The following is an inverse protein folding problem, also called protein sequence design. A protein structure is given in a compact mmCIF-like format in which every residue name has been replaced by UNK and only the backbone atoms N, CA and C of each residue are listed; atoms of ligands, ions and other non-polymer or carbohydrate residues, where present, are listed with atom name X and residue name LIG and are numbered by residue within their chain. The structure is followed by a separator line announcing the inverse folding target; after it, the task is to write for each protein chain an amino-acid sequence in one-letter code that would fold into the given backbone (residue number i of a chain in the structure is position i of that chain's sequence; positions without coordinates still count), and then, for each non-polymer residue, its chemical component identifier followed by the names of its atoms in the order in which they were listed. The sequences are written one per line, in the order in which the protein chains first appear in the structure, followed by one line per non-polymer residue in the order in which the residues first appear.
data_IF_762989220689
#
_entry.id   IF_762989220689
#
_cell.length_a   1.000
_cell.length_b   1.000
_cell.length_c   1.000
_cell.angle_alpha   90.00
_cell.angle_beta   90.00
_cell.angle_gamma   90.00
#
_symmetry.space_group_name_H-M   'P 1'
#
loop_
_entity.id
_entity.type
_entity.pdbx_description
1 polymer ?
#
# COMPACT_ATOMS: atom_id res chain seq x y z
N UNK A 1 -9.11 -33.29 19.98
CA UNK A 1 -8.55 -32.20 19.75
C UNK A 1 -8.27 -32.41 21.31
N UNK A 2 -9.02 -32.48 22.07
CA UNK A 2 -8.97 -32.76 23.74
C UNK A 2 -7.60 -33.49 24.29
N UNK A 3 -8.24 -34.39 23.51
CA UNK A 3 -7.29 -35.86 23.64
C UNK A 3 -6.09 -35.65 23.66
N UNK A 4 -5.38 -35.38 22.52
CA UNK A 4 -4.36 -34.55 22.23
C UNK A 4 -3.29 -33.89 22.93
N UNK A 5 -4.21 -32.82 23.27
CA UNK A 5 -3.75 -31.75 23.97
C UNK A 5 -3.35 -32.22 25.35
N UNK A 6 -4.22 -32.89 26.55
CA UNK A 6 -4.36 -34.03 27.24
C UNK A 6 -2.82 -34.74 27.31
N UNK A 7 -2.84 -35.37 26.50
CA UNK A 7 -1.53 -36.36 25.48
C UNK A 7 -0.32 -35.36 25.74
N UNK A 8 -0.53 -34.38 24.91
CA UNK A 8 0.82 -33.78 24.79
C UNK A 8 1.44 -33.13 26.11
N UNK A 9 0.76 -32.32 26.89
CA UNK A 9 0.50 -31.52 28.10
C UNK A 9 0.73 -32.43 29.22
N UNK A 10 0.43 -33.74 29.39
CA UNK A 10 0.38 -34.37 30.88
C UNK A 10 -0.56 -33.51 31.70
N UNK A 11 -1.63 -33.10 31.18
CA UNK A 11 -2.65 -32.75 31.81
C UNK A 11 -4.05 -33.35 32.06
N UNK A 12 -4.09 -33.52 33.04
CA UNK A 12 -5.70 -34.30 32.99
C UNK A 12 -6.89 -32.94 32.82
N UNK A 13 -7.66 -32.65 31.54
CA UNK A 13 -8.58 -31.90 31.24
C UNK A 13 -9.59 -32.07 32.10
N UNK A 14 -10.12 -33.30 32.35
CA UNK A 14 -11.55 -33.60 33.60
C UNK A 14 -11.33 -33.68 34.98
N UNK A 15 -9.81 -33.00 35.33
CA UNK A 15 -10.12 -32.45 37.09
C UNK A 15 -10.69 -31.93 36.85
N UNK A 16 -11.30 -31.71 38.41
CA UNK A 16 -12.12 -30.35 38.66
C UNK A 16 -11.14 -29.33 38.98
N UNK A 17 -12.09 -28.08 39.09
CA UNK A 17 -11.17 -26.81 38.71
C UNK A 17 -11.02 -26.75 40.03
N UNK A 18 -9.76 -26.42 40.81
CA UNK A 18 -9.31 -26.24 41.92
C UNK A 18 -9.76 -24.61 42.59
N UNK A 19 -9.48 -24.02 43.74
CA UNK A 19 -10.24 -22.78 43.83
C UNK A 19 -8.90 -21.89 43.09
N UNK A 20 -7.98 -22.17 43.05
CA UNK A 20 -6.79 -21.32 42.93
C UNK A 20 -6.72 -21.28 41.22
N UNK A 21 -7.39 -22.34 40.37
CA UNK A 21 -7.60 -22.28 38.90
C UNK A 21 -8.73 -21.25 38.52
N UNK A 22 -9.75 -21.45 39.17
CA UNK A 22 -10.84 -20.28 39.64
C UNK A 22 -10.23 -19.29 39.91
N UNK A 23 -9.55 -19.27 40.61
CA UNK A 23 -9.25 -17.38 41.06
C UNK A 23 -7.72 -16.93 39.87
N UNK A 24 -7.38 -17.67 39.07
CA UNK A 24 -6.63 -17.86 37.83
C UNK A 24 -7.05 -17.66 36.56
N UNK A 25 -8.31 -17.68 36.52
CA UNK A 25 -9.42 -17.47 35.47
C UNK A 25 -9.84 -16.61 35.82
N UNK A 26 -10.27 -16.09 36.92
CA UNK A 26 -10.91 -14.44 37.23
C UNK A 26 -9.75 -13.53 37.02
N UNK A 27 -8.89 -14.13 37.00
CA UNK A 27 -7.30 -13.01 37.00
C UNK A 27 -7.18 -12.30 35.55
N UNK A 28 -7.04 -13.94 35.00
CA UNK A 28 -7.05 -13.76 33.39
C UNK A 28 -8.05 -12.86 32.45
N UNK A 29 -9.35 -13.33 32.97
CA UNK A 29 -10.30 -12.82 32.64
C UNK A 29 -10.44 -11.11 32.55
N UNK A 30 -9.63 -10.76 33.74
CA UNK A 30 -10.07 -9.37 34.14
C UNK A 30 -8.67 -8.90 33.20
N UNK A 31 -7.71 -9.63 33.44
CA UNK A 31 -6.74 -8.64 32.69
C UNK A 31 -6.76 -8.88 31.28
N UNK A 32 -7.54 -9.47 30.16
CA UNK A 32 -7.96 -9.68 29.00
C UNK A 32 -8.75 -8.86 28.68
N UNK A 33 -10.01 -8.13 30.08
CA UNK A 33 -11.08 -7.51 29.77
C UNK A 33 -10.63 -5.86 29.43
N UNK A 34 -9.33 -5.83 30.48
CA UNK A 34 -8.60 -4.50 30.96
C UNK A 34 -7.80 -4.19 29.88
N UNK A 35 -7.18 -4.83 29.16
CA UNK A 35 -6.24 -5.14 27.94
C UNK A 35 -7.30 -4.47 26.33
N UNK A 36 -8.49 -5.20 26.21
CA UNK A 36 -9.43 -4.64 25.27
C UNK A 36 -10.34 -3.20 25.94
N UNK A 37 -9.87 -3.11 26.83
CA UNK A 37 -10.77 -1.28 26.97
C UNK A 37 -9.16 -0.47 27.09
N UNK A 38 -8.07 -0.69 27.45
CA UNK A 38 -7.31 0.06 26.97
C UNK A 38 -6.51 -0.12 25.34
N UNK A 39 -6.93 -1.28 24.33
CA UNK A 39 -7.05 -1.05 23.23
C UNK A 39 -8.15 -0.45 22.53
N UNK A 40 -9.22 -0.67 23.19
CA UNK A 40 -10.49 0.61 22.84
C UNK A 40 -10.29 2.07 22.56
N UNK A 41 -9.71 2.48 23.68
CA UNK A 41 -9.12 3.70 24.10
C UNK A 41 -7.85 4.48 23.12
N UNK A 42 -7.16 3.50 23.28
CA UNK A 42 -5.96 4.03 21.86
C UNK A 42 -6.24 3.35 20.54
N UNK A 43 -7.51 2.90 19.92
CA UNK A 43 -8.07 2.84 18.42
C UNK A 43 -8.89 3.81 18.67
N UNK A 44 -9.64 4.58 19.67
CA UNK A 44 -10.66 5.78 19.25
C UNK A 44 -9.41 7.02 19.41
N UNK A 45 -7.67 7.00 19.97
CA UNK A 45 -6.84 7.98 19.99
C UNK A 45 -6.61 8.17 18.82
N UNK A 46 -6.29 7.12 18.21
CA UNK A 46 -5.73 6.75 16.45
C UNK A 46 -6.38 7.60 15.83
N UNK A 47 -8.06 6.98 15.94
CA UNK A 47 -8.93 7.51 14.84
C UNK A 47 -9.07 9.33 15.08
N UNK A 48 -9.36 9.92 15.75
CA UNK A 48 -9.52 11.03 15.80
C UNK A 48 -7.85 11.84 15.94
N UNK A 49 -6.57 11.00 15.55
CA UNK A 49 -5.44 11.27 14.75
C UNK A 49 -5.82 11.74 13.22
N UNK A 50 -6.12 10.36 13.03
CA UNK A 50 -6.58 10.26 11.29
C UNK A 50 -7.46 11.30 10.81
N UNK A 51 -8.52 11.76 11.46
CA UNK A 51 -9.50 12.62 11.31
C UNK A 51 -9.06 14.10 10.98
N UNK A 52 -8.16 14.36 12.75
CA UNK A 52 -7.27 15.78 12.56
C UNK A 52 -6.62 16.16 11.13
N UNK A 53 -5.83 14.70 10.88
CA UNK A 53 -5.03 15.11 9.72
C UNK A 53 -5.67 14.99 8.43
N UNK A 54 -7.01 14.50 8.11
CA UNK A 54 -7.67 14.10 6.92
C UNK A 54 -8.41 15.51 6.89
N UNK A 55 -9.07 16.20 8.00
CA UNK A 55 -9.60 17.57 8.32
C UNK A 55 -8.75 18.54 7.68
N UNK A 56 -7.19 18.70 7.89
CA UNK A 56 -6.29 19.63 7.53
C UNK A 56 -5.90 19.48 5.86
N UNK A 57 -5.85 17.97 5.12
CA UNK A 57 -5.80 17.76 4.37
C UNK A 57 -6.20 18.65 3.30
N UNK A 58 -5.77 19.10 1.98
CA UNK A 58 -6.25 19.74 1.18
C UNK A 58 -5.67 19.35 -0.41
N UNK A 59 -6.26 19.69 -1.50
CA UNK A 59 -5.55 19.69 -2.62
C UNK A 59 -4.87 19.84 -3.04
N UNK A 60 -4.11 18.83 -3.89
CA UNK A 60 -1.95 19.33 -4.40
C UNK A 60 -2.81 20.48 -5.59
N UNK A 61 -2.48 21.61 -4.98
CA UNK A 61 -2.29 22.66 -6.25
C UNK A 61 -1.26 22.71 -7.08
N UNK A 62 -1.15 23.49 -8.24
CA UNK A 62 0.19 23.62 -8.53
C UNK A 62 1.60 24.02 -8.31
N UNK A 63 1.48 24.94 -7.13
CA UNK A 63 2.01 26.33 -6.62
C UNK A 63 2.87 25.22 -4.75
N UNK A 64 2.09 24.40 -4.67
CA UNK A 64 2.54 23.34 -3.07
C UNK A 64 3.63 22.95 -3.22
N UNK A 65 4.94 22.89 -2.28
CA UNK A 65 5.96 21.97 -2.33
C UNK A 65 5.69 20.84 -2.67
N UNK A 66 4.55 19.81 -2.46
CA UNK A 66 3.98 18.74 -3.17
C UNK A 66 3.82 18.30 -4.23
N UNK A 67 3.64 19.07 -5.21
CA UNK A 67 3.45 19.21 -6.30
C UNK A 67 4.41 19.72 -7.68
N UNK A 68 5.48 20.51 -6.74
CA UNK A 68 7.07 20.69 -7.01
C UNK A 68 7.38 19.45 -6.51
N UNK A 69 7.54 18.57 -5.41
CA UNK A 69 8.13 17.44 -5.57
C UNK A 69 7.32 16.16 -6.62
N UNK A 70 6.61 16.07 -6.80
CA UNK A 70 5.93 15.32 -8.61
C UNK A 70 6.57 15.78 -9.76
N UNK A 71 7.00 16.74 -9.71
CA UNK A 71 7.16 17.18 -10.84
C UNK A 71 8.89 17.03 -10.86
N UNK A 72 9.55 17.10 -9.65
CA UNK A 72 11.25 16.36 -9.79
C UNK A 72 10.99 15.23 -9.58
N UNK A 73 9.72 14.03 -9.39
CA UNK A 73 10.29 12.43 -9.48
C UNK A 73 9.42 12.53 -10.74
N UNK A 74 9.66 13.64 -11.83
CA UNK A 74 9.09 12.97 -13.27
C UNK A 74 7.70 13.06 -13.70
N UNK A 75 6.63 13.14 -11.94
CA UNK A 75 5.38 13.19 -12.59
C UNK A 75 4.60 14.38 -13.00
N UNK A 76 4.50 14.68 -14.20
CA UNK A 76 3.92 16.02 -14.73
C UNK A 76 2.85 16.40 -15.36
N UNK A 77 2.25 15.25 -16.41
CA UNK A 77 1.39 15.01 -16.63
C UNK A 77 -0.08 14.72 -15.31
N UNK A 78 0.17 13.75 -14.87
CA UNK A 78 -0.86 13.70 -13.91
C UNK A 78 -1.21 14.88 -12.63
N UNK A 79 -0.48 15.96 -12.97
CA UNK A 79 -0.60 16.96 -12.04
C UNK A 79 -1.79 17.58 -12.68
N UNK A 80 -2.19 17.43 -13.13
CA UNK A 80 -4.38 17.90 -13.27
C UNK A 80 -4.66 17.13 -13.09
N UNK A 81 -4.68 15.85 -12.87
CA UNK A 81 -5.60 14.81 -12.58
C UNK A 81 -5.13 13.86 -11.70
N UNK A 82 -4.86 14.54 -10.36
CA UNK A 82 -4.23 13.45 -9.09
C UNK A 82 -5.26 13.28 -8.83
N UNK A 83 -5.27 11.86 -8.14
CA UNK A 83 -6.28 11.03 -7.61
C UNK A 83 -6.69 11.30 -6.29
N UNK A 84 -8.15 11.40 -5.87
CA UNK A 84 -8.71 12.07 -4.86
C UNK A 84 -7.95 11.58 -3.35
N UNK A 85 -7.43 10.40 -3.72
CA UNK A 85 -6.74 10.05 -2.51
C UNK A 85 -5.13 10.38 -1.99
N UNK A 86 -4.81 11.29 -3.20
CA UNK A 86 -3.79 12.06 -2.35
C UNK A 86 -4.57 13.58 -1.78
N UNK A 87 -3.27 14.01 -1.17
CA UNK A 87 -3.36 15.23 -0.31
C UNK A 87 -2.16 16.52 -0.26
N UNK A 88 -2.51 17.52 0.13
CA UNK A 88 -1.37 18.33 0.95
C UNK A 88 -1.85 19.04 2.00
N UNK A 89 -0.93 18.72 3.07
CA UNK A 89 -0.88 18.87 4.23
C UNK A 89 0.35 20.22 4.49
N UNK A 90 -0.14 21.32 4.78
CA UNK A 90 1.34 22.28 4.88
C UNK A 90 1.88 22.61 6.28
N UNK A 91 1.59 21.21 7.20
CA UNK A 91 1.71 21.56 8.88
C UNK A 91 1.81 20.32 9.46
N UNK A 92 2.89 19.31 8.90
CA UNK A 92 2.73 18.01 9.28
C UNK A 92 4.05 17.75 10.25
N UNK A 93 3.36 17.32 11.75
CA UNK A 93 4.39 16.65 12.98
C UNK A 93 5.47 15.77 12.50
N UNK A 94 6.61 15.91 12.11
CA UNK A 94 7.55 15.08 12.43
C UNK A 94 8.43 15.19 13.78
N UNK A 95 8.54 13.60 14.58
CA UNK A 95 9.30 13.76 15.79
C UNK A 95 10.29 13.15 15.38
N UNK A 96 11.66 14.55 15.81
CA UNK A 96 12.87 14.21 15.24
C UNK A 96 13.96 13.55 17.08
N UNK A 97 14.23 12.16 16.70
CA UNK A 97 14.30 11.44 17.25
C UNK A 97 15.85 12.03 18.56
N UNK A 98 17.09 12.74 17.41
CA UNK A 98 18.38 12.86 17.96
C UNK A 98 18.18 14.11 18.29
N UNK A 99 17.02 15.08 18.40
CA UNK A 99 17.04 16.55 18.21
C UNK A 99 16.05 16.44 19.90
N UNK A 100 15.15 15.38 19.77
CA UNK A 100 14.05 15.40 21.05
C UNK A 100 13.03 16.20 20.45
N UNK A 101 12.48 16.50 19.71
CA UNK A 101 11.76 17.87 19.36
C UNK A 101 10.68 17.57 18.13
N UNK A 102 9.53 18.28 18.01
CA UNK A 102 8.61 18.42 16.92
C UNK A 102 8.88 19.04 15.84
N UNK A 103 9.25 19.03 14.35
CA UNK A 103 10.03 20.19 13.41
C UNK A 103 8.14 19.50 12.70
N UNK A 104 8.37 20.65 11.88
CA UNK A 104 7.00 21.05 10.91
C UNK A 104 7.37 20.54 9.18
N UNK A 105 6.65 19.53 8.89
CA UNK A 105 7.01 20.00 7.29
C UNK A 105 5.81 20.01 6.43
N UNK A 106 6.07 20.52 5.40
CA UNK A 106 4.71 20.37 4.18
C UNK A 106 4.72 18.77 3.55
N UNK A 107 3.83 18.13 3.29
CA UNK A 107 3.93 16.78 3.01
C UNK A 107 2.61 16.39 2.39
N UNK A 108 2.87 15.40 1.18
CA UNK A 108 2.02 14.69 0.61
C UNK A 108 1.53 13.36 1.56
N UNK A 109 -0.04 13.20 1.55
CA UNK A 109 -1.28 13.08 2.51
C UNK A 109 -1.20 11.95 1.15
N UNK A 110 -1.62 10.23 1.99
CA UNK A 110 -2.25 9.29 0.87
C UNK A 110 -3.09 8.36 1.96
N UNK A 111 -4.52 8.38 1.44
CA UNK A 111 -5.39 7.65 2.21
C UNK A 111 -5.19 5.99 1.86
N UNK A 112 -4.86 4.94 3.12
CA UNK A 112 -4.44 4.16 2.64
C UNK A 112 -5.96 3.06 2.96
N UNK A 113 -6.27 1.83 2.47
CA UNK A 113 -7.59 1.46 2.35
C UNK A 113 -7.70 -0.12 2.76
N UNK A 114 -8.59 0.03 3.24
CA UNK A 114 -9.08 -1.85 3.76
C UNK A 114 -9.39 -2.40 2.39
N UNK A 115 -9.26 -3.97 2.76
CA UNK A 115 -10.24 -4.58 1.85
C UNK A 115 -11.65 -4.73 1.10
N UNK A 116 -12.09 -3.31 2.23
CA UNK A 116 -13.64 -2.93 1.55
C UNK A 116 -13.85 -1.78 0.85
N UNK A 117 -12.25 -1.50 0.60
CA UNK A 117 -11.90 -0.17 0.12
C UNK A 117 -12.73 1.37 1.37
N UNK A 118 -13.05 1.12 2.59
CA UNK A 118 -12.86 2.39 3.28
C UNK A 118 -11.51 3.22 4.28
N UNK A 119 -11.45 3.86 4.20
CA UNK A 119 -10.26 4.83 4.85
C UNK A 119 -9.93 3.66 6.21
N UNK A 120 -8.37 3.17 6.30
CA UNK A 120 -7.96 2.83 6.99
C UNK A 120 -7.21 3.42 8.04
N UNK A 121 -6.02 4.06 7.37
CA UNK A 121 -5.04 4.74 7.72
C UNK A 121 -4.50 5.93 7.00
N UNK A 122 -3.13 6.48 7.07
CA UNK A 122 -2.60 7.49 6.05
C UNK A 122 -1.10 7.76 6.22
N UNK A 123 -0.76 7.30 4.64
CA UNK A 123 0.60 7.44 4.64
C UNK A 123 1.02 8.80 4.34
N UNK A 124 2.69 9.14 4.67
CA UNK A 124 3.04 10.61 4.91
C UNK A 124 4.15 10.81 4.19
N UNK A 125 4.49 11.99 3.08
CA UNK A 125 5.51 11.96 2.44
C UNK A 125 5.79 12.99 3.20
N UNK A 126 6.68 13.65 4.15
CA UNK A 126 7.80 15.13 4.12
C UNK A 126 8.08 15.49 2.88
N UNK A 127 7.86 16.53 2.51
CA UNK A 127 8.66 17.25 1.53
C UNK A 127 9.55 18.75 2.05
N UNK A 128 10.26 19.04 1.58
CA UNK A 128 10.76 20.27 1.52
C UNK A 128 10.41 21.65 0.90
N UNK A 129 10.13 22.83 1.18
CA UNK A 129 9.96 23.78 0.05
C UNK A 129 10.75 23.85 -1.11
N UNK A 130 11.51 23.36 -1.63
CA UNK A 130 12.11 23.29 -2.55
C UNK A 130 11.42 21.68 -3.56
N UNK A 131 10.33 21.06 -3.04
CA UNK A 131 10.12 19.54 -3.79
C UNK A 131 11.17 18.62 -3.41
N UNK A 132 12.30 18.53 -2.94
CA UNK A 132 13.20 17.63 -2.21
C UNK A 132 12.10 16.85 -1.12
N UNK A 133 12.64 15.05 -0.57
CA UNK A 133 12.64 14.91 0.46
C UNK A 133 12.80 15.50 1.54
N UNK A 134 11.69 16.24 2.71
CA UNK A 134 12.21 16.58 4.37
C UNK A 134 13.64 15.85 4.20
N UNK A 135 14.75 16.36 4.70
CA UNK A 135 15.85 16.29 5.51
C UNK A 135 15.66 15.11 6.69
N UNK A 136 15.15 14.71 6.93
CA UNK A 136 14.53 13.52 8.04
C UNK A 136 15.42 11.93 7.85
N UNK A 137 15.12 11.31 9.07
CA UNK A 137 15.79 9.94 8.60
C UNK A 137 14.60 9.48 7.85
N UNK A 138 13.34 9.30 7.82
CA UNK A 138 12.48 8.45 7.76
C UNK A 138 11.23 9.62 6.98
N UNK A 139 11.43 10.08 5.97
CA UNK A 139 11.11 10.94 5.00
C UNK A 139 9.47 10.20 5.29
N UNK A 140 8.98 9.02 4.66
CA UNK A 140 7.90 8.54 4.33
C UNK A 140 7.64 7.56 5.20
N UNK A 141 6.46 8.00 6.48
CA UNK A 141 6.02 7.39 7.42
C UNK A 141 4.19 6.99 6.97
N UNK A 142 4.08 5.94 7.71
CA UNK A 142 2.23 5.24 7.78
C UNK A 142 1.82 5.73 9.55
N UNK A 143 1.07 6.71 9.16
CA UNK A 143 0.26 6.58 10.84
C UNK A 143 0.38 5.47 11.04
N UNK A 144 0.15 5.32 12.29
CA UNK A 144 -0.69 3.92 13.66
C UNK A 144 -1.63 3.53 13.24
N UNK A 145 -2.40 2.64 12.33
CA UNK A 145 -3.58 1.89 12.07
C UNK A 145 -4.16 1.63 13.06
N UNK A 146 -6.12 2.33 12.98
CA UNK A 146 -6.51 1.56 14.19
C UNK A 146 -6.82 -0.18 14.30
N UNK A 147 -7.02 -0.41 13.21
CA UNK A 147 -6.98 -1.80 12.56
C UNK A 147 -5.93 -2.85 11.90
N UNK A 148 -5.88 -3.80 11.55
CA UNK A 148 -5.20 -4.65 10.86
C UNK A 148 -5.24 -3.80 8.88
N UNK A 149 -4.11 -4.19 8.63
CA UNK A 149 -3.59 -3.65 7.32
C UNK A 149 -3.80 -4.60 6.21
N UNK A 150 -3.80 -5.82 6.77
CA UNK A 150 -3.56 -6.98 5.61
C UNK A 150 -4.44 -6.76 4.61
N UNK A 151 -4.26 -6.80 3.47
CA UNK A 151 -5.34 -6.86 2.08
C UNK A 151 -5.70 -5.42 1.65
N UNK A 152 -4.80 -4.46 2.54
CA UNK A 152 -5.51 -3.08 2.21
C UNK A 152 -4.38 -2.74 1.30
N UNK A 153 -4.58 -1.43 0.51
CA UNK A 153 -3.50 -0.76 -0.27
C UNK A 153 -4.20 0.80 -0.38
N UNK A 154 -3.19 1.36 -1.11
CA UNK A 154 -3.60 2.85 -1.37
C UNK A 154 -4.18 3.31 -2.73
N UNK A 155 -5.45 3.18 -3.10
CA UNK A 155 -5.74 3.04 -4.29
C UNK A 155 -6.13 4.17 -5.24
N UNK A 156 -4.74 4.61 -5.75
CA UNK A 156 -4.43 5.96 -5.91
C UNK A 156 -5.83 5.98 -7.31
N UNK A 157 -6.07 5.16 -8.31
CA UNK A 157 -7.12 5.24 -9.26
C UNK A 157 -8.02 3.94 -9.26
N UNK A 158 -9.36 3.92 -9.83
CA UNK A 158 -9.85 2.96 -9.80
C UNK A 158 -9.44 1.95 -11.45
N UNK A 159 -9.87 0.61 -11.14
CA UNK A 159 -9.31 -0.33 -12.00
C UNK A 159 -10.14 0.15 -13.41
N UNK A 160 -9.53 0.43 -14.57
CA UNK A 160 -10.23 1.04 -15.89
C UNK A 160 -10.88 -0.90 -16.65
N UNK A 161 -12.26 0.01 -16.62
CA UNK A 161 -13.06 -1.57 -17.61
C UNK A 161 -13.25 -0.38 -19.10
N UNK A 162 -12.65 -1.55 -20.15
CA UNK A 162 -13.32 -0.65 -21.40
C UNK A 162 -14.41 -1.85 -22.22
N UNK A 163 -15.14 -1.38 -22.11
CA UNK A 163 -16.50 -1.87 -22.41
C UNK A 163 -16.47 -2.43 -23.84
N UNK A 164 -15.62 -1.86 -24.75
CA UNK A 164 -15.36 -2.07 -26.26
C UNK A 164 -14.71 -3.24 -26.49
N UNK A 165 -13.82 -3.51 -25.93
CA UNK A 165 -12.99 -4.99 -25.59
C UNK A 165 -13.41 -5.87 -24.80
N UNK A 166 -14.26 -5.37 -23.83
CA UNK A 166 -14.49 -6.37 -22.71
C UNK A 166 -13.41 -6.44 -21.68
N UNK A 167 -12.04 -5.62 -21.71
CA UNK A 167 -10.90 -5.85 -20.77
C UNK A 167 -10.82 -4.68 -19.32
N UNK A 168 -10.90 -5.59 -18.67
CA UNK A 168 -10.27 -4.82 -17.41
C UNK A 168 -9.13 -4.95 -16.91
N UNK A 169 -8.19 -3.35 -16.28
CA UNK A 169 -7.21 -3.35 -16.00
C UNK A 169 -6.93 -2.62 -14.62
N UNK A 170 -6.06 -3.15 -13.96
CA UNK A 170 -5.17 -2.55 -12.34
C UNK A 170 -3.45 -2.81 -12.25
N UNK A 171 -3.10 -2.36 -12.35
CA UNK A 171 -1.96 -2.15 -11.66
C UNK A 171 -1.30 -1.99 -10.07
N UNK A 172 -0.18 -2.91 -9.92
CA UNK A 172 0.01 -2.75 -8.25
C UNK A 172 1.23 -2.35 -8.27
N UNK A 173 1.70 -1.44 -7.51
CA UNK A 173 3.16 -1.00 -7.34
C UNK A 173 3.48 -1.33 -5.81
N UNK A 174 4.61 -1.09 -5.09
CA UNK A 174 5.42 -1.05 -3.60
C UNK A 174 5.23 0.61 -2.78
N UNK A 175 5.78 1.35 -3.93
CA UNK A 175 5.66 2.81 -3.41
C UNK A 175 4.50 3.85 -4.41
N UNK A 176 3.74 4.87 -3.99
CA UNK A 176 3.33 5.73 -4.35
C UNK A 176 3.86 6.49 -5.74
N UNK A 177 5.06 6.61 -5.74
CA UNK A 177 6.00 7.43 -6.58
C UNK A 177 5.86 6.19 -7.52
N UNK A 178 5.96 5.00 -7.39
CA UNK A 178 6.48 3.76 -8.44
C UNK A 178 5.16 3.96 -9.42
N UNK A 179 3.65 3.54 -8.43
CA UNK A 179 2.41 3.74 -8.37
C UNK A 179 1.89 5.05 -9.82
N UNK A 180 2.51 5.91 -8.84
CA UNK A 180 1.59 7.15 -10.18
C UNK A 180 3.02 7.12 -11.26
N UNK A 181 4.51 6.62 -11.38
CA UNK A 181 5.43 6.31 -12.38
C UNK A 181 4.71 5.78 -13.21
N UNK A 182 4.10 4.70 -12.95
CA UNK A 182 3.53 3.59 -13.97
C UNK A 182 2.40 4.22 -14.29
N UNK A 183 1.84 4.75 -14.10
CA UNK A 183 0.76 6.00 -14.68
C UNK A 183 1.04 7.08 -14.98
N UNK A 184 1.87 7.09 -15.43
CA UNK A 184 2.33 8.65 -16.00
C UNK A 184 3.12 8.24 -17.36
N UNK A 185 3.77 6.76 -16.81
CA UNK A 185 4.31 6.98 -18.33
C UNK A 185 3.31 5.75 -19.04
N UNK A 186 2.18 5.17 -18.56
CA UNK A 186 1.62 3.82 -19.11
C UNK A 186 0.37 4.40 -19.69
N UNK A 187 -0.58 4.89 -18.48
CA UNK A 187 -1.79 4.91 -18.46
C UNK A 187 -2.29 4.40 -18.05
N UNK A 188 -1.73 3.29 -17.24
CA UNK A 188 -1.96 1.79 -16.65
C UNK A 188 -2.89 2.20 -15.16
N UNK A 189 -3.89 2.17 -14.63
CA UNK A 189 -4.24 2.60 -13.50
C UNK A 189 -3.97 1.70 -12.25
N UNK A 190 -2.74 2.13 -11.29
CA UNK A 190 -2.08 1.57 -10.19
C UNK A 190 -1.85 1.81 -9.18
N UNK A 191 -2.23 1.01 -7.66
CA UNK A 191 -2.40 1.08 -6.41
C UNK A 191 -0.73 1.22 -6.45
N UNK A 192 -0.68 1.72 -4.80
CA UNK A 192 0.41 1.81 -4.19
C UNK A 192 0.26 0.79 -2.75
N UNK A 193 0.59 0.00 -2.75
CA UNK A 193 1.05 -1.90 -1.38
C UNK A 193 1.59 -0.64 -0.46
N UNK A 194 2.43 -0.20 -0.54
CA UNK A 194 3.18 0.68 1.07
C UNK A 194 4.91 0.05 1.20
N UNK A 195 4.47 -1.36 0.85
CA UNK A 195 5.32 -2.03 1.55
C UNK A 195 5.73 -3.63 0.75
N UNK A 196 6.75 -4.01 0.36
CA UNK A 196 6.63 -5.47 0.12
C UNK A 196 6.15 -6.66 0.91
N UNK A 197 5.36 -6.53 2.02
CA UNK A 197 4.32 -6.85 2.97
C UNK A 197 3.40 -6.55 2.47
N UNK A 198 3.13 -5.91 2.20
CA UNK A 198 1.58 -4.80 1.53
C UNK A 198 1.41 -5.37 0.38
N UNK A 199 1.94 -5.29 -0.26
CA UNK A 199 1.98 -5.63 -1.78
C UNK A 199 1.85 -7.38 -2.05
N UNK A 200 2.18 -8.42 -1.18
CA UNK A 200 1.74 -10.10 -1.01
C UNK A 200 1.06 -9.95 -0.85
N UNK A 201 -0.32 -9.36 0.09
CA UNK A 201 -0.89 -9.29 0.60
C UNK A 201 -2.32 -8.26 -0.27
N UNK A 202 -2.31 -7.34 -1.03
CA UNK A 202 -3.41 -6.51 -1.68
C UNK A 202 -4.15 -7.51 -1.89
N UNK A 203 -5.50 -6.98 -1.80
CA UNK A 203 -6.86 -7.25 -2.29
C UNK A 203 -7.77 -6.52 -2.84
N UNK A 204 -8.39 -6.77 -3.95
CA UNK A 204 -9.45 -5.93 -4.66
C UNK A 204 -10.34 -6.06 -4.33
N UNK A 205 -11.40 -4.90 -3.73
CA UNK A 205 -12.16 -4.65 -2.96
C UNK A 205 -13.45 -5.59 -4.41
N UNK A 206 -14.49 -6.01 -3.45
CA UNK A 206 -15.31 -6.64 -4.40
C UNK A 206 -16.18 -5.94 -5.72
N UNK A 207 -16.55 -4.62 -5.45
CA UNK A 207 -16.89 -3.42 -5.79
C UNK A 207 -16.25 -2.98 -7.29
N UNK A 208 -14.86 -3.15 -6.66
CA UNK A 208 -13.43 -2.88 -7.99
C UNK A 208 -13.70 -3.83 -9.33
N UNK A 209 -13.60 -5.16 -8.40
CA UNK A 209 -13.87 -6.47 -9.53
C UNK A 209 -13.87 -6.18 -10.56
N UNK A 210 -13.70 -7.11 -11.47
CA UNK A 210 -14.41 -7.29 -13.08
C UNK A 210 -15.84 -7.66 -13.35
N UNK A 211 -16.41 -6.78 -14.32
CA UNK A 211 -17.64 -7.76 -14.30
C UNK A 211 -18.08 -8.99 -14.86
N UNK A 212 -19.05 -9.91 -14.27
CA UNK A 212 -19.31 -11.27 -14.20
C UNK A 212 -18.88 -11.74 -15.87
N UNK A 213 -19.20 -11.16 -16.77
CA UNK A 213 -18.97 -11.23 -18.44
C UNK A 213 -18.20 -10.72 -19.21
N UNK A 214 -16.41 -10.13 -18.24
CA UNK A 214 -15.22 -9.92 -18.79
C UNK A 214 -14.83 -11.02 -19.57
N UNK A 215 -14.16 -10.52 -20.23
CA UNK A 215 -13.41 -11.05 -21.46
C UNK A 215 -12.14 -11.68 -21.32
N UNK A 216 -11.23 -10.14 -21.22
CA UNK A 216 -9.99 -9.97 -20.66
C UNK A 216 -9.73 -9.45 -19.64
N UNK A 217 -8.81 -9.70 -18.55
CA UNK A 217 -8.27 -9.60 -16.81
C UNK A 217 -7.33 -9.43 -17.24
N UNK A 218 -6.53 -8.33 -17.00
CA UNK A 218 -5.21 -7.83 -17.02
C UNK A 218 -4.96 -7.21 -16.13
N UNK A 219 -3.74 -8.10 -15.20
CA UNK A 219 -3.30 -7.46 -13.83
C UNK A 219 -1.73 -7.32 -13.62
N UNK A 220 -1.24 -6.16 -13.30
CA UNK A 220 -0.28 -6.15 -13.87
C UNK A 220 0.91 -5.76 -12.37
N UNK A 221 1.89 -6.19 -11.85
CA UNK A 221 2.64 -6.25 -10.65
C UNK A 221 4.05 -5.44 -10.66
N UNK A 222 4.23 -4.54 -10.52
CA UNK A 222 5.05 -3.22 -10.79
C UNK A 222 6.27 -3.87 -9.93
N UNK A 223 7.08 -4.41 -9.59
CA UNK A 223 8.13 -4.92 -8.47
C UNK A 223 9.87 -4.12 -8.86
N UNK A 224 10.00 -3.59 -7.89
CA UNK A 224 11.05 -2.79 -7.79
C UNK A 224 12.60 -3.75 -8.03
N UNK A 225 13.50 -3.36 -8.48
CA UNK A 225 14.54 -4.01 -8.57
C UNK A 225 15.77 -4.06 -7.55
N UNK A 226 16.12 -4.75 -6.90
CA UNK A 226 16.58 -4.57 -5.67
C UNK A 226 17.80 -5.75 -5.82
N UNK A 227 18.84 -5.07 -4.85
CA UNK A 227 20.48 -6.23 -4.96
C UNK A 227 19.84 -7.53 -4.39
N UNK A 228 20.06 -8.66 -4.36
CA UNK A 228 20.00 -9.80 -3.21
C UNK A 228 20.12 -9.40 -2.09
N UNK A 229 19.69 -9.50 -0.78
CA UNK A 229 20.41 -9.56 0.64
C UNK A 229 21.43 -10.74 0.96
N UNK A 230 21.99 -10.66 1.88
CA UNK A 230 22.80 -11.81 2.51
C UNK A 230 22.56 -13.06 2.53
N UNK A 231 21.09 -13.03 2.44
CA UNK A 231 20.68 -14.21 2.14
C UNK A 231 19.88 -14.84 0.86
N UNK A 232 20.40 -14.13 -0.12
CA UNK A 232 20.57 -14.29 -1.73
C UNK A 232 18.69 -13.40 -1.60
N UNK A 233 17.59 -13.42 -1.00
CA UNK A 233 16.08 -12.64 -0.74
C UNK A 233 16.44 -11.32 -1.87
N UNK A 234 15.18 -11.28 -2.89
CA UNK A 234 15.28 -9.86 -3.17
C UNK A 234 13.47 -10.12 -2.87
N UNK A 235 13.12 -8.72 -1.60
CA UNK A 235 12.02 -9.07 -0.75
C UNK A 235 10.84 -8.70 -1.85
N UNK A 236 10.97 -8.00 -2.60
CA UNK A 236 10.32 -7.07 -3.14
C UNK A 236 9.57 -8.16 -4.58
N UNK A 237 10.79 -8.75 -5.27
CA UNK A 237 9.87 -10.10 -6.43
C UNK A 237 9.49 -10.73 -5.69
N UNK A 238 10.06 -11.38 -4.87
CA UNK A 238 9.78 -12.70 -3.76
C UNK A 238 7.85 -12.26 -3.56
N UNK A 239 7.67 -11.04 -2.77
CA UNK A 239 6.40 -10.52 -2.46
C UNK A 239 5.26 -10.23 -3.80
N UNK A 240 5.85 -9.81 -4.76
CA UNK A 240 5.08 -9.97 -6.47
C UNK A 240 4.53 -11.05 -6.93
N UNK A 241 5.75 -12.27 -6.74
CA UNK A 241 5.42 -13.53 -7.30
C UNK A 241 4.39 -14.44 -6.36
N UNK A 242 4.62 -14.18 -5.10
CA UNK A 242 3.43 -14.77 -4.33
C UNK A 242 2.05 -13.72 -4.42
N UNK A 243 2.09 -12.25 -5.04
CA UNK A 243 0.97 -11.95 -5.04
C UNK A 243 0.34 -12.50 -6.11
N UNK A 244 1.24 -12.67 -7.44
CA UNK A 244 1.38 -13.57 -8.82
C UNK A 244 0.09 -14.44 -8.45
N UNK A 245 0.95 -15.59 -7.73
CA UNK A 245 0.07 -17.02 -7.92
C UNK A 245 -1.39 -16.94 -7.03
N UNK A 246 -1.34 -15.93 -5.68
CA UNK A 246 -2.40 -15.81 -5.38
C UNK A 246 -3.76 -14.95 -6.25
N UNK A 247 -3.33 -13.98 -7.26
CA UNK A 247 -4.45 -13.54 -7.97
C UNK A 247 -4.59 -14.36 -8.98
N UNK A 248 -3.88 -15.29 -9.67
CA UNK A 248 -4.29 -16.25 -10.66
C UNK A 248 -4.87 -17.31 -10.34
N UNK A 249 -4.74 -17.72 -9.16
CA UNK A 249 -5.97 -18.74 -8.54
C UNK A 249 -7.05 -17.85 -8.03
N UNK A 250 -7.51 -16.65 -7.77
CA UNK A 250 -8.61 -16.28 -7.20
C UNK A 250 -9.40 -15.95 -8.27
N UNK A 251 -8.57 -15.33 -9.72
CA UNK A 251 -9.62 -14.47 -10.35
C UNK A 251 -10.10 -15.90 -11.71
N UNK A 252 -8.86 -16.70 -11.93
CA UNK A 252 -9.28 -18.28 -12.68
C UNK A 252 -10.20 -18.96 -11.65
N UNK A 253 -10.57 -18.71 -10.18
CA UNK A 253 -12.16 -19.67 -10.28
C UNK A 253 -13.33 -18.51 -10.22
N UNK A 254 -12.95 -17.09 -9.94
CA UNK A 254 -14.18 -16.65 -10.27
C UNK A 254 -14.44 -15.80 -11.45
N UNK A 255 -13.15 -15.98 -12.61
CA UNK A 255 -13.38 -16.00 -14.19
C UNK A 255 -13.30 -17.08 -14.92
N UNK A 256 -13.85 -17.85 -14.95
CA UNK A 256 -13.30 -19.41 -15.25
C UNK A 256 -13.63 -18.89 -16.92
N UNK A 257 -14.29 -18.01 -17.38
CA UNK A 257 -14.28 -17.91 -18.77
C UNK A 257 -13.32 -16.89 -19.15
N UNK A 258 -12.58 -16.32 -18.61
CA UNK A 258 -12.03 -15.19 -18.84
C UNK A 258 -10.31 -15.64 -19.23
N UNK A 259 -10.19 -14.50 -20.42
CA UNK A 259 -8.55 -14.71 -20.73
C UNK A 259 -8.25 -13.74 -19.84
N UNK A 260 -6.93 -14.25 -18.52
CA UNK A 260 -6.42 -13.81 -17.70
C UNK A 260 -4.64 -13.27 -18.29
N UNK A 261 -4.70 -11.94 -17.68
CA UNK A 261 -2.59 -11.68 -18.17
C UNK A 261 -2.49 -11.38 -17.13
N UNK A 262 -1.54 -11.92 -15.88
CA UNK A 262 -1.21 -11.52 -14.78
C UNK A 262 0.22 -11.38 -14.68
N UNK A 263 0.77 -10.30 -14.78
CA UNK A 263 2.17 -10.43 -15.15
C UNK A 263 3.12 -9.40 -14.07
N UNK A 264 4.36 -9.89 -13.85
CA UNK A 264 5.86 -8.93 -12.97
C UNK A 264 6.33 -8.59 -13.47
N UNK A 265 6.21 -7.01 -13.57
CA UNK A 265 7.30 -6.23 -14.11
C UNK A 265 8.41 -5.74 -13.21
N UNK A 266 9.59 -6.36 -14.02
CA UNK A 266 10.60 -5.09 -13.05
C UNK A 266 11.54 -4.83 -13.63
N UNK A 267 12.18 -3.38 -13.20
CA UNK A 267 13.17 -2.68 -14.29
C UNK A 267 14.40 -3.62 -14.92
N UNK A 268 14.28 -2.95 -16.09
CA UNK A 268 15.05 -3.55 -17.69
C UNK A 268 16.75 -3.09 -17.05
N UNK A 269 16.85 -2.06 -16.44
CA UNK A 269 17.78 -1.32 -16.17
C UNK A 269 18.75 -1.71 -15.58
N UNK A 270 20.20 -1.71 -15.58
CA UNK A 270 20.68 -2.34 -14.71
C UNK A 270 21.05 -1.18 -13.05
N UNK A 271 21.13 -1.49 -12.00
CA UNK A 271 20.76 -1.12 -11.14
C UNK A 271 22.32 0.15 -11.05
N UNK A 272 22.27 1.41 -10.92
CA UNK A 272 23.23 2.28 -10.74
C UNK A 272 24.33 1.86 -9.88
N UNK A 273 25.49 2.35 -9.64
CA UNK A 273 26.79 2.09 -8.94
C UNK A 273 26.21 2.86 -8.17
N UNK A 274 26.61 2.21 -6.86
CA UNK A 274 26.41 2.27 -4.86
C UNK A 274 24.79 2.62 -4.71
N UNK A 275 23.90 2.30 -5.65
CA UNK A 275 22.45 1.91 -5.08
C UNK A 275 22.22 0.57 -4.72
N UNK A 276 21.22 0.20 -3.97
CA UNK A 276 20.80 -0.80 -3.58
C UNK A 276 20.26 -1.47 -4.42
N UNK A 277 19.54 -0.68 -5.08
CA UNK A 277 18.31 -0.97 -6.60
C UNK A 277 17.81 0.08 -7.65
N UNK A 278 16.79 -0.42 -7.89
CA UNK A 278 16.66 0.67 -9.14
C UNK A 278 14.52 1.13 -9.22
N UNK A 279 14.21 1.50 -8.95
CA UNK A 279 12.85 1.28 -8.58
C UNK A 279 11.79 2.32 -9.79
N UNK A 280 10.21 2.22 -10.69
CA UNK A 280 9.76 2.45 -11.25
C UNK A 280 9.66 3.93 -11.71
N UNK A 281 10.05 4.87 -10.39
CA UNK A 281 10.41 6.15 -10.73
C UNK A 281 11.56 6.58 -11.00
N UNK A 282 12.79 5.68 -10.84
CA UNK A 282 14.21 6.03 -11.32
C UNK A 282 14.23 5.53 -12.71
N UNK A 283 13.44 4.56 -13.01
CA UNK A 283 12.76 4.39 -14.56
C UNK A 283 12.81 5.69 -15.26
N UNK A 284 11.59 5.91 -14.82
CA UNK A 284 10.62 7.45 -15.20
C UNK A 284 11.63 8.08 -15.44
N UNK A 285 12.68 8.80 -14.91
CA UNK A 285 13.49 10.03 -14.53
C UNK A 285 14.63 9.72 -15.22
N UNK A 286 14.37 8.31 -15.71
CA UNK A 286 16.13 8.25 -16.71
C UNK A 286 15.66 7.37 -17.85
N UNK A 287 14.34 7.06 -18.38
CA UNK A 287 14.51 6.57 -20.15
C UNK A 287 12.70 7.38 -19.95
N UNK A 288 12.10 8.16 -19.24
CA UNK A 288 10.82 8.36 -19.69
C UNK A 288 10.03 7.25 -19.96
N UNK A 289 8.90 7.28 -20.29
CA UNK A 289 7.80 6.12 -20.66
C UNK A 289 8.45 5.11 -21.45
N UNK A 290 9.34 5.08 -22.71
CA UNK A 290 10.14 4.30 -23.46
C UNK A 290 10.88 3.18 -22.43
N UNK A 291 11.12 3.14 -21.07
CA UNK A 291 11.80 2.34 -20.14
C UNK A 291 10.52 1.57 -19.49
N UNK A 292 8.91 1.56 -19.63
CA UNK A 292 8.19 0.69 -19.60
C UNK A 292 7.58 -0.35 -20.50
N UNK A 293 7.38 -2.01 -20.05
CA UNK A 293 7.30 -2.33 -21.35
C UNK A 293 5.35 -2.22 -21.70
N UNK A 294 4.77 -1.69 -21.36
CA UNK A 294 3.46 -1.37 -21.73
C UNK A 294 3.32 -0.09 -21.78
N UNK A 295 3.00 0.26 -22.92
CA UNK A 295 2.32 1.63 -23.94
C UNK A 295 0.93 1.40 -24.13
N UNK A 296 -0.07 1.97 -23.59
CA UNK A 296 -1.90 2.15 -23.73
C UNK A 296 -1.46 3.70 -24.06
N UNK A 297 -2.73 3.73 -25.44
CA UNK A 297 -3.02 4.86 -26.31
C UNK A 297 -3.31 5.98 -24.74
N UNK A 298 -2.75 7.38 -25.19
CA UNK A 298 -2.54 8.81 -24.17
C UNK A 298 -4.29 9.03 -24.15
N UNK A 299 -5.40 8.65 -24.72
CA UNK A 299 -6.59 8.17 -24.77
C UNK A 299 -7.72 8.21 -23.47
N UNK A 300 -6.74 7.31 -22.91
CA UNK A 300 -7.30 6.32 -21.67
C UNK A 300 -7.27 7.03 -20.02
N UNK A 301 -6.44 8.21 -20.51
CA UNK A 301 -6.17 8.93 -19.39
C UNK A 301 -7.70 10.28 -19.27
N UNK A 302 -8.22 10.34 -19.99
CA UNK A 302 -9.19 11.30 -20.22
C UNK A 302 -10.41 10.88 -19.39
N UNK A 303 -10.23 9.19 -19.22
CA UNK A 303 -11.11 8.15 -18.19
C UNK A 303 -10.46 7.52 -16.90
N UNK A 304 -9.70 8.61 -16.44
CA UNK A 304 -9.14 8.01 -15.24
C UNK A 304 -9.57 9.52 -14.31
#
# INVERSE_FOLDING_TARGET
CKKILSDFFGMDLHAPLTDADIENERRYKSAVRATETLDREEVAKRMRKLDVMYHYTGEIKPNTPVALYLRNRGISRLLSHLPKDLGFNNRIYYWDKDKQKSIIYPGMIAIYRDTRGRPLTIHRTYVDKNGDKAPVENPKLMMKPPADMTGGSIQLFDPHYDSGSSTWTLGVAEGIENALSVVEATSTPCWAASSAWCLENVTVPDFLLPPPDVKYINFYIWADKDIANSQGTRAGIEAAQRLQSRMVEFLAKRYPASKLTIEVFEPAQDIPDGKKGIDWNDVLQLTGQDGFPIHWAPECLNQL
#
